data_IF_662780513871
#
_entry.id   IF_662780513871
#
_cell.length_a   1.000
_cell.length_b   1.000
_cell.length_c   1.000
_cell.angle_alpha   90.00
_cell.angle_beta   90.00
_cell.angle_gamma   90.00
#
_symmetry.space_group_name_H-M   'P 1'
#
loop_
_entity.id
_entity.type
_entity.pdbx_description
1 polymer ?
#
# COMPACT_ATOMS: atom_id res chain seq x y z
N UNK A 1 -8.48 7.74 0.35
CA UNK A 1 -8.93 6.24 0.33
C UNK A 1 -10.03 6.84 -0.06
N UNK A 2 -11.14 7.86 0.54
CA UNK A 2 -12.50 8.06 0.27
C UNK A 2 -12.73 7.91 -1.15
N UNK A 3 -12.06 8.70 -2.37
CA UNK A 3 -12.05 8.52 -3.93
C UNK A 3 -11.89 7.09 -4.23
N UNK A 4 -11.38 6.54 -4.03
CA UNK A 4 -11.11 4.68 -4.48
C UNK A 4 -12.19 4.15 -3.88
N UNK A 5 -12.49 3.86 -2.50
CA UNK A 5 -13.81 3.21 -2.25
C UNK A 5 -15.04 3.86 -3.03
N UNK A 6 -14.97 5.08 -3.55
CA UNK A 6 -16.65 5.73 -4.30
C UNK A 6 -16.70 5.50 -6.12
N UNK A 7 -15.23 3.97 -6.00
CA UNK A 7 -14.87 4.22 -7.59
C UNK A 7 -14.92 5.09 -8.47
N UNK A 8 -14.41 6.20 -8.25
CA UNK A 8 -13.78 7.09 -8.40
C UNK A 8 -11.90 7.50 -8.68
N UNK A 9 -11.44 6.51 -7.86
CA UNK A 9 -10.14 5.99 -8.77
C UNK A 9 -9.23 5.65 -9.59
N UNK A 10 -7.95 5.16 -9.21
CA UNK A 10 -7.68 4.47 -10.17
C UNK A 10 -8.18 3.06 -10.89
N UNK A 11 -7.88 3.19 -11.80
CA UNK A 11 -8.52 1.70 -12.75
C UNK A 11 -8.21 0.75 -12.74
N UNK A 12 -7.56 0.49 -11.51
CA UNK A 12 -6.76 -0.66 -10.68
C UNK A 12 -7.98 -1.21 -9.87
N UNK A 13 -8.26 0.13 -9.07
CA UNK A 13 -9.10 0.10 -7.40
C UNK A 13 -10.51 -0.01 -7.72
N UNK A 14 -10.88 0.53 -9.02
CA UNK A 14 -12.17 1.27 -9.50
C UNK A 14 -13.24 0.15 -9.55
N UNK A 15 -13.02 -0.74 -9.52
CA UNK A 15 -13.73 -2.75 -9.67
C UNK A 15 -13.26 -3.02 -8.17
N UNK A 16 -12.49 -2.91 -7.84
CA UNK A 16 -12.19 -3.86 -6.17
C UNK A 16 -11.89 -3.25 -5.39
N UNK A 17 -13.33 -2.95 -4.81
CA UNK A 17 -13.56 -2.34 -3.90
C UNK A 17 -14.20 -3.26 -2.58
N UNK A 18 -14.32 -3.20 -1.30
CA UNK A 18 -13.38 -1.75 -0.72
C UNK A 18 -11.77 -1.84 -0.36
N UNK A 19 -11.26 -0.96 -0.75
CA UNK A 19 -10.34 -0.56 -0.52
C UNK A 19 -9.53 -0.14 0.72
N UNK A 20 -8.41 -0.56 1.16
CA UNK A 20 -8.12 -0.19 2.95
C UNK A 20 -6.31 0.46 3.05
N UNK A 21 -6.06 1.61 3.68
CA UNK A 21 -4.50 2.00 3.37
C UNK A 21 -4.06 1.19 4.59
N UNK A 22 -3.36 0.25 4.50
CA UNK A 22 -2.20 -0.49 5.26
C UNK A 22 -1.16 0.01 6.13
N UNK A 23 -0.38 1.06 5.13
CA UNK A 23 0.57 1.53 5.42
C UNK A 23 0.69 2.88 4.44
N UNK A 24 1.42 3.82 5.06
CA UNK A 24 1.96 5.07 4.13
C UNK A 24 3.26 5.57 5.32
N UNK A 25 4.08 6.11 4.31
CA UNK A 25 5.28 7.03 4.85
C UNK A 25 5.59 8.03 4.34
N UNK A 26 6.13 9.04 5.00
CA UNK A 26 6.30 10.47 3.81
C UNK A 26 7.87 10.79 4.23
N UNK A 27 8.44 11.05 2.95
CA UNK A 27 9.90 11.04 2.66
C UNK A 27 9.92 12.81 2.17
N UNK A 28 11.31 13.23 2.86
CA UNK A 28 11.76 14.56 2.90
C UNK A 28 12.08 14.86 1.44
N UNK A 29 12.46 14.15 0.28
CA UNK A 29 12.71 14.45 -0.78
C UNK A 29 12.22 13.61 -2.07
N UNK A 30 11.65 14.18 -3.34
CA UNK A 30 11.28 13.28 -4.15
C UNK A 30 11.48 11.84 -4.43
N UNK A 31 13.12 12.30 -4.82
CA UNK A 31 13.65 11.12 -4.71
C UNK A 31 13.98 9.93 -4.40
N UNK A 32 13.65 10.13 -2.51
CA UNK A 32 13.73 8.85 -1.80
C UNK A 32 12.64 8.20 -1.92
N UNK A 33 11.12 8.94 -1.75
CA UNK A 33 10.08 8.42 -2.26
C UNK A 33 9.88 7.63 -3.56
N UNK A 34 10.66 8.01 -4.15
CA UNK A 34 10.61 7.30 -6.13
C UNK A 34 11.35 5.58 -5.13
N UNK A 35 12.86 5.97 -5.05
CA UNK A 35 13.31 4.94 -4.83
C UNK A 35 12.72 3.77 -3.57
N UNK A 36 12.23 4.05 -2.84
CA UNK A 36 11.18 3.93 -1.72
C UNK A 36 10.25 2.16 -2.31
N UNK A 37 9.44 3.33 -3.03
CA UNK A 37 8.60 3.24 -4.11
C UNK A 37 8.74 1.99 -5.09
N UNK A 38 9.91 1.89 -5.86
CA UNK A 38 10.48 0.97 -6.89
C UNK A 38 11.18 -0.26 -6.14
N UNK A 39 11.49 -0.27 -4.66
CA UNK A 39 12.32 -1.02 -4.11
C UNK A 39 11.16 -1.96 -3.68
N UNK A 40 10.06 -1.01 -2.96
CA UNK A 40 8.88 -1.58 -2.41
C UNK A 40 7.82 -2.54 -3.52
N UNK A 41 7.67 -1.99 -4.78
CA UNK A 41 7.24 -2.73 -5.96
C UNK A 41 7.49 -4.02 -6.16
N UNK A 42 8.90 -3.87 -6.73
CA UNK A 42 9.68 -5.42 -7.01
C UNK A 42 9.90 -6.35 -6.05
N UNK A 43 9.73 -5.77 -4.80
CA UNK A 43 9.30 -6.82 -3.82
C UNK A 43 8.66 -8.52 -4.04
N UNK A 44 9.23 -9.42 -3.72
CA UNK A 44 8.03 -10.74 -3.40
C UNK A 44 6.49 -10.07 -2.18
N UNK A 45 5.43 -11.26 -2.86
CA UNK A 45 4.70 -11.02 -1.42
C UNK A 45 4.79 -11.44 -0.41
N UNK A 46 5.83 -12.02 0.01
CA UNK A 46 6.46 -12.78 1.86
C UNK A 46 7.42 -11.50 2.01
N UNK A 47 8.27 -10.75 1.15
CA UNK A 47 8.97 -9.55 1.90
C UNK A 47 7.69 -8.40 1.92
N UNK A 48 6.66 -8.28 1.09
CA UNK A 48 6.08 -7.19 1.39
C UNK A 48 5.21 -7.31 2.86
N UNK A 49 5.30 -8.59 3.50
CA UNK A 49 4.39 -8.80 4.10
C UNK A 49 5.79 -8.82 5.76
N UNK A 50 7.22 -9.27 5.59
CA UNK A 50 7.82 -8.69 6.21
C UNK A 50 7.98 -7.55 6.94
N UNK A 51 8.25 -6.57 5.66
CA UNK A 51 8.62 -4.99 5.76
C UNK A 51 6.76 -4.82 6.69
N UNK A 52 5.46 -5.12 6.36
CA UNK A 52 4.81 -4.85 7.07
C UNK A 52 4.79 -4.82 8.50
N UNK A 53 5.20 -6.30 8.54
CA UNK A 53 5.44 -6.67 10.60
C UNK A 53 6.64 -5.72 11.13
N UNK A 54 8.02 -5.21 10.39
CA UNK A 54 8.79 -4.71 10.17
C UNK A 54 7.94 -3.44 10.93
N UNK A 55 7.31 -2.62 10.35
CA UNK A 55 6.56 -1.45 10.31
C UNK A 55 5.68 -1.60 11.21
N UNK A 56 4.95 -2.31 12.10
CA UNK A 56 4.06 -3.13 13.17
C UNK A 56 2.83 -2.57 12.50
N UNK A 57 2.33 -3.08 11.52
CA UNK A 57 1.53 -2.94 10.45
C UNK A 57 0.18 -4.51 10.25
N UNK A 58 -0.30 -4.44 11.64
CA UNK A 58 -1.39 -5.73 11.61
C UNK A 58 -2.03 -5.97 10.24
N UNK A 59 -1.87 -6.73 9.32
CA UNK A 59 -3.21 -6.75 8.44
C UNK A 59 -3.82 -8.25 8.32
N UNK A 60 -3.43 -8.90 9.70
CA UNK A 60 -3.68 -10.67 9.73
C UNK A 60 -4.86 -10.34 10.12
N UNK A 61 -6.12 -10.65 9.29
CA UNK A 61 -7.33 -10.64 10.07
C UNK A 61 -8.24 -9.49 9.48
N UNK A 62 -7.87 -8.52 8.50
CA UNK A 62 -8.99 -7.92 7.81
C UNK A 62 -9.53 -9.03 6.55
N UNK A 63 -10.90 -9.28 6.17
CA UNK A 63 -12.00 -10.02 5.77
C UNK A 63 -11.69 -9.02 4.78
N UNK A 64 -11.85 -9.61 3.59
CA UNK A 64 -11.62 -9.47 2.34
C UNK A 64 -13.52 -8.86 2.22
#
# INVERSE_FOLDING_TARGET
MATHNAGKGAKYTKTRRPVRLLYHEAFATKHDALSAEWAFKHQSRAQKEQFLAAHKVSWQGLKK
#
